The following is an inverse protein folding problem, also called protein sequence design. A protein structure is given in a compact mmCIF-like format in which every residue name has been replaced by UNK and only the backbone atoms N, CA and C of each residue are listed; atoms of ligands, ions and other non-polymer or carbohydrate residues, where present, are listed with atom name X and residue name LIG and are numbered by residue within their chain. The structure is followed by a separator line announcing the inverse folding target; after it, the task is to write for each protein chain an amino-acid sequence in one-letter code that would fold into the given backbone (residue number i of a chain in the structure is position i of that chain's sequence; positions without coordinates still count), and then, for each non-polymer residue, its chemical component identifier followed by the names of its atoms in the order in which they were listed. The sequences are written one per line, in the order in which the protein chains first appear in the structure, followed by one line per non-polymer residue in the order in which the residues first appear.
data_IF_885898175548
#
_entry.id   IF_885898175548
#
_cell.length_a   1.000
_cell.length_b   1.000
_cell.length_c   1.000
_cell.angle_alpha   90.00
_cell.angle_beta   90.00
_cell.angle_gamma   90.00
#
_symmetry.space_group_name_H-M   'P 1'
#
loop_
_entity.id
_entity.type
_entity.pdbx_description
1 polymer ?
#
# COMPACT_ATOMS: atom_id res chain seq x y z
N UNK A 1 8.90 9.54 32.22
CA UNK A 1 8.45 8.69 31.03
C UNK A 1 8.39 9.73 29.81
N UNK A 2 8.69 8.93 28.69
CA UNK A 2 8.61 10.10 27.49
C UNK A 2 7.03 10.11 26.88
N UNK A 3 6.94 10.96 26.92
CA UNK A 3 5.46 11.63 26.29
C UNK A 3 4.96 10.48 25.01
N UNK A 4 4.03 9.75 25.37
CA UNK A 4 2.65 9.17 24.37
C UNK A 4 3.04 10.07 23.26
N UNK A 5 3.59 9.66 21.92
CA UNK A 5 2.09 10.07 20.64
C UNK A 5 0.73 10.00 20.88
N UNK A 6 0.05 11.31 20.55
CA UNK A 6 -1.57 11.27 20.92
C UNK A 6 -2.33 10.74 19.59
N UNK A 7 -2.93 9.71 19.15
CA UNK A 7 -3.37 9.27 18.25
C UNK A 7 -5.10 9.55 18.41
N UNK A 8 -5.53 9.64 16.76
CA UNK A 8 -6.90 9.91 16.58
C UNK A 8 -6.89 9.28 15.35
N UNK A 9 -8.30 8.06 15.54
CA UNK A 9 -8.32 7.44 14.24
C UNK A 9 -9.75 8.00 13.41
N UNK A 10 -9.35 7.69 12.31
CA UNK A 10 -10.15 7.97 11.28
C UNK A 10 -10.72 7.09 10.50
N UNK A 11 -12.12 6.97 10.92
CA UNK A 11 -13.04 5.01 10.03
C UNK A 11 -12.25 4.51 10.83
N UNK A 12 -13.46 3.42 11.82
CA UNK A 12 -13.21 2.47 12.75
C UNK A 12 -13.73 1.51 12.15
N UNK A 13 -14.40 1.27 11.02
CA UNK A 13 -15.50 -0.24 10.78
C UNK A 13 -14.64 -1.28 10.94
N UNK A 14 -13.55 -1.17 10.51
CA UNK A 14 -12.62 -2.52 10.73
C UNK A 14 -11.52 -2.70 12.15
N UNK A 15 -12.18 -1.91 12.77
CA UNK A 15 -11.27 -2.14 14.12
C UNK A 15 -11.91 -2.28 15.70
N UNK A 16 -13.45 -2.91 15.34
CA UNK A 16 -14.00 -3.49 16.68
C UNK A 16 -13.65 -4.37 16.95
N UNK A 17 -12.57 -4.80 17.13
CA UNK A 17 -12.33 -6.31 18.16
C UNK A 17 -10.28 -5.91 18.12
N UNK A 18 -10.43 -6.34 19.49
CA UNK A 18 -8.87 -5.59 19.89
C UNK A 18 -7.63 -6.45 19.20
N UNK A 19 -8.12 -7.45 18.27
CA UNK A 19 -7.11 -8.32 17.46
C UNK A 19 -6.21 -8.14 16.31
N UNK A 20 -4.91 -8.40 16.82
CA UNK A 20 -4.01 -7.86 15.28
C UNK A 20 -4.42 -8.65 14.36
N UNK A 21 -5.00 -8.48 13.73
CA UNK A 21 -5.28 -9.11 12.13
C UNK A 21 -6.60 -8.53 11.16
N UNK A 22 -6.14 -8.55 9.90
CA UNK A 22 -7.10 -8.17 9.47
C UNK A 22 -6.71 -6.59 8.65
N UNK A 23 -5.43 -6.03 9.42
CA UNK A 23 -5.38 -4.55 8.85
C UNK A 23 -6.19 -3.66 9.65
N UNK A 24 -6.46 -4.11 10.91
CA UNK A 24 -6.84 -3.37 12.66
C UNK A 24 -5.72 -2.42 12.63
N UNK A 25 -5.57 -1.16 12.31
CA UNK A 25 -4.54 -0.58 12.70
C UNK A 25 -4.70 0.29 14.09
N UNK A 26 -5.71 -0.03 14.70
CA UNK A 26 -5.95 0.46 15.77
C UNK A 26 -5.24 -0.57 17.34
N UNK A 27 -5.09 -1.80 16.55
CA UNK A 27 -4.32 -3.00 17.56
C UNK A 27 -2.99 -2.50 16.85
N UNK A 28 -2.87 -2.28 16.05
CA UNK A 28 -1.28 -2.05 15.57
C UNK A 28 -0.91 -0.83 16.60
N UNK A 29 -1.23 0.11 16.51
CA UNK A 29 -1.09 1.43 17.43
C UNK A 29 -1.01 0.79 18.84
N UNK A 30 -2.53 0.01 19.13
CA UNK A 30 -2.29 -0.68 20.74
C UNK A 30 -1.29 -1.16 21.40
N UNK A 31 -0.66 -1.86 20.13
CA UNK A 31 0.31 -2.91 20.28
C UNK A 31 2.30 -2.07 20.68
N UNK A 32 2.17 -0.77 20.61
CA UNK A 32 3.09 -0.11 21.05
C UNK A 32 3.20 1.05 22.57
N UNK A 33 4.03 1.58 23.07
CA UNK A 33 3.83 1.48 24.23
C UNK A 33 3.81 3.04 23.93
N UNK A 34 4.56 4.04 23.04
CA UNK A 34 4.68 5.08 22.41
C UNK A 34 3.89 6.06 22.10
N UNK A 35 2.63 4.64 21.94
CA UNK A 35 1.35 5.16 21.30
C UNK A 35 -0.06 5.30 21.96
N UNK A 36 -0.64 6.41 22.43
CA UNK A 36 -1.74 6.47 23.35
C UNK A 36 -3.19 6.86 22.36
N UNK A 37 -4.29 5.80 21.66
CA UNK A 37 -5.31 6.60 21.62
C UNK A 37 -6.22 7.49 22.01
N UNK A 38 -6.31 8.95 21.63
CA UNK A 38 -7.34 9.49 22.37
C UNK A 38 -8.39 9.99 21.84
N UNK A 39 -8.77 9.76 20.89
CA UNK A 39 -10.07 10.18 20.13
C UNK A 39 -10.32 9.36 18.52
N UNK A 40 -11.81 9.08 18.59
CA UNK A 40 -11.87 8.60 17.43
C UNK A 40 -13.15 9.17 16.63
N UNK A 41 -13.09 8.69 15.12
CA UNK A 41 -13.72 9.68 13.97
C UNK A 41 -14.72 8.47 13.17
N UNK A 42 -16.35 8.35 13.16
CA UNK A 42 -16.83 7.72 12.19
C UNK A 42 -18.06 8.17 11.83
N UNK A 43 -18.63 8.02 10.75
CA UNK A 43 -20.09 8.52 11.03
C UNK A 43 -21.01 7.89 11.37
N UNK A 44 -20.94 6.56 11.49
CA UNK A 44 -21.63 5.72 11.87
C UNK A 44 -21.64 6.28 13.94
N UNK A 45 -22.50 6.67 14.17
CA UNK A 45 -22.76 6.53 15.60
C UNK A 45 -22.76 5.05 16.37
N UNK A 46 -23.40 3.91 15.55
CA UNK A 46 -23.01 2.52 16.53
C UNK A 46 -21.37 2.45 16.01
N UNK A 47 -21.36 2.49 15.13
CA UNK A 47 -19.82 1.98 14.80
C UNK A 47 -18.69 3.11 15.66
N UNK A 48 -18.64 3.78 16.22
CA UNK A 48 -18.77 4.70 17.07
C UNK A 48 -18.38 4.38 18.49
N UNK A 49 -20.16 4.04 18.83
CA UNK A 49 -19.93 3.29 19.75
C UNK A 49 -19.35 2.08 20.47
N UNK A 50 -19.35 1.13 19.63
CA UNK A 50 -18.62 -0.21 18.85
C UNK A 50 -17.14 0.18 19.12
N UNK A 51 -16.45 0.64 18.86
CA UNK A 51 -15.12 1.25 19.24
C UNK A 51 -14.85 1.66 20.23
N UNK A 52 -15.05 2.36 21.03
CA UNK A 52 -15.09 2.86 22.25
C UNK A 52 -15.48 1.93 23.27
N UNK A 53 -16.25 0.88 23.56
CA UNK A 53 -16.55 -0.29 23.55
C UNK A 53 -15.46 -1.40 23.98
N UNK A 54 -14.92 -1.41 22.50
CA UNK A 54 -13.87 -2.02 22.28
C UNK A 54 -12.56 -1.71 22.95
N UNK A 55 -12.03 -0.74 22.41
CA UNK A 55 -10.86 0.09 23.32
C UNK A 55 -10.77 1.52 24.46
N UNK A 56 -11.94 0.86 24.99
CA UNK A 56 -11.95 1.77 26.34
C UNK A 56 -12.24 4.00 25.91
N UNK A 57 -13.22 3.86 27.44
CA UNK A 57 -13.27 5.10 26.86
C UNK A 57 -12.79 6.70 26.23
N UNK A 58 -13.13 7.15 25.30
CA UNK A 58 -12.10 8.09 24.39
C UNK A 58 -13.52 9.16 23.65
N UNK A 59 -12.98 10.05 23.64
CA UNK A 59 -14.21 11.07 22.82
C UNK A 59 -14.51 10.51 21.11
N UNK A 60 -15.75 10.28 20.90
CA UNK A 60 -16.27 9.83 19.72
C UNK A 60 -16.96 11.46 18.58
N UNK A 61 -16.34 11.56 17.70
CA UNK A 61 -16.80 12.44 16.85
C UNK A 61 -17.45 12.19 15.78
N UNK A 62 -18.53 12.60 15.36
CA UNK A 62 -19.38 12.19 13.67
C UNK A 62 -18.64 13.77 12.97
N UNK A 63 -17.98 14.76 13.20
CA UNK A 63 -17.39 15.94 12.60
C UNK A 63 -16.02 15.75 12.72
N UNK A 64 -14.75 15.31 11.61
CA UNK A 64 -13.83 14.98 11.32
C UNK A 64 -12.34 16.72 11.95
N UNK A 65 -13.41 17.46 11.27
CA UNK A 65 -13.05 18.78 11.78
C UNK A 65 -12.91 19.24 13.29
N UNK A 66 -14.07 19.19 13.62
CA UNK A 66 -14.45 18.98 14.85
C UNK A 66 -12.88 18.06 15.94
N UNK A 67 -12.98 16.98 15.39
CA UNK A 67 -12.11 16.04 16.20
C UNK A 67 -10.65 17.00 16.12
N UNK A 68 -10.38 17.55 14.93
CA UNK A 68 -8.72 17.69 14.73
C UNK A 68 -8.41 19.05 15.48
N UNK A 69 -9.49 20.00 15.65
CA UNK A 69 -9.85 21.19 16.29
C UNK A 69 -9.71 21.05 18.20
N UNK A 70 -10.65 20.23 18.47
CA UNK A 70 -10.75 19.94 19.64
C UNK A 70 -8.97 18.47 20.35
N UNK A 71 -8.73 17.79 19.71
CA UNK A 71 -8.34 16.96 20.08
C UNK A 71 -6.48 17.23 19.91
N UNK A 72 -6.47 17.89 18.61
CA UNK A 72 -5.06 18.18 18.21
C UNK A 72 -3.67 16.98 18.28
N UNK A 73 -4.25 16.09 17.67
CA UNK A 73 -3.31 14.52 17.62
C UNK A 73 -2.15 14.61 16.85
N UNK A 74 -1.41 14.27 17.53
CA UNK A 74 0.26 14.13 17.21
C UNK A 74 0.34 13.45 16.03
N UNK A 75 -0.57 12.24 15.39
CA UNK A 75 -0.50 11.10 14.68
C UNK A 75 -2.29 10.81 14.79
N UNK A 76 -2.33 10.72 12.98
CA UNK A 76 -3.54 10.09 12.68
C UNK A 76 -3.60 9.01 11.83
N UNK A 77 -4.36 7.78 11.70
CA UNK A 77 -4.99 7.44 11.27
C UNK A 77 -6.14 7.30 10.32
N UNK A 78 -6.09 7.25 9.17
CA UNK A 78 -6.97 7.38 8.14
C UNK A 78 -7.45 6.10 7.43
N UNK A 79 -8.46 5.65 8.01
CA UNK A 79 -9.27 3.95 7.32
C UNK A 79 -10.43 4.18 6.74
N UNK A 80 -10.63 5.73 6.43
CA UNK A 80 -11.91 5.88 5.80
C UNK A 80 -12.37 5.38 4.01
N UNK A 81 -13.10 5.87 3.70
CA UNK A 81 -13.01 5.71 2.13
C UNK A 81 -12.17 6.77 1.47
N UNK A 82 -11.33 6.05 0.46
CA UNK A 82 -10.73 6.69 -0.27
C UNK A 82 -10.82 7.58 -1.23
N UNK A 83 -12.19 8.35 -1.15
CA UNK A 83 -12.72 9.45 -1.18
C UNK A 83 -12.81 10.52 -1.05
N UNK A 84 -12.73 10.44 0.50
CA UNK A 84 -12.14 11.30 1.64
C UNK A 84 -10.94 11.58 1.98
N UNK A 85 -9.62 10.73 1.26
CA UNK A 85 -8.60 10.59 1.88
C UNK A 85 -7.39 11.85 1.69
N UNK A 86 -7.53 12.94 0.21
CA UNK A 86 -7.38 13.68 0.19
C UNK A 86 -7.54 15.29 1.02
N UNK A 87 -9.00 15.18 1.17
CA UNK A 87 -9.65 16.21 1.84
C UNK A 87 -9.41 16.02 3.60
N UNK A 88 -8.97 14.52 3.75
CA UNK A 88 -8.71 14.72 5.29
C UNK A 88 -7.19 14.88 5.49
N UNK A 89 -6.70 13.99 4.66
CA UNK A 89 -4.91 14.83 4.68
C UNK A 89 -4.55 16.05 4.75
N UNK A 90 -5.31 16.90 3.71
CA UNK A 90 -5.05 18.34 3.57
C UNK A 90 -5.75 19.28 5.00
N UNK A 91 -7.20 18.55 5.73
CA UNK A 91 -7.27 19.34 6.55
C UNK A 91 -5.96 18.91 8.31
N UNK A 92 -5.83 17.63 8.18
CA UNK A 92 -4.89 17.30 9.00
C UNK A 92 -3.64 18.09 8.80
N UNK A 93 -3.37 18.40 7.66
CA UNK A 93 -2.02 19.18 7.39
C UNK A 93 -1.98 20.61 7.83
N UNK A 94 -3.36 20.77 7.56
CA UNK A 94 -3.64 22.34 8.11
C UNK A 94 -3.80 22.50 9.84
N UNK A 95 -4.24 21.30 10.37
CA UNK A 95 -4.74 21.48 11.74
C UNK A 95 -3.05 20.62 12.35
N UNK A 96 -1.79 20.61 12.13
CA UNK A 96 -0.52 20.43 12.38
C UNK A 96 -0.46 19.30 12.69
N UNK A 97 -1.38 18.15 12.49
CA UNK A 97 -0.53 16.78 12.32
C UNK A 97 0.42 16.38 12.06
N UNK A 98 1.25 15.54 12.85
CA UNK A 98 3.57 15.35 12.81
C UNK A 98 2.96 14.14 11.92
N UNK A 99 2.36 13.13 11.97
CA UNK A 99 2.49 11.81 11.47
C UNK A 99 1.13 11.32 10.75
N UNK A 100 0.67 10.49 9.90
CA UNK A 100 -0.77 10.01 9.26
C UNK A 100 -0.07 8.72 8.58
N UNK A 101 -0.99 7.60 9.55
CA UNK A 101 -1.03 6.28 8.57
C UNK A 101 -2.05 6.10 8.31
N UNK A 102 -2.01 5.83 6.61
CA UNK A 102 -3.41 6.34 5.50
C UNK A 102 -3.39 5.24 4.84
N UNK A 103 -4.35 4.57 4.75
CA UNK A 103 -4.92 2.94 4.39
C UNK A 103 -5.68 3.26 3.10
N UNK A 104 -5.28 2.03 1.83
CA UNK A 104 -5.15 1.87 0.46
C UNK A 104 -6.70 1.89 0.27
N UNK A 105 -7.28 2.32 -1.23
CA UNK A 105 -5.75 2.97 -2.31
C UNK A 105 -6.20 4.85 -1.97
N UNK A 106 -5.06 5.09 -2.00
CA UNK A 106 -3.83 6.31 -1.92
C UNK A 106 -5.12 7.34 -2.27
N UNK A 107 -5.71 7.25 -3.41
CA UNK A 107 -6.68 8.61 -4.10
C UNK A 107 -7.87 8.04 -5.22
N UNK A 108 -8.85 8.44 -5.52
CA UNK A 108 -9.55 8.73 -6.81
C UNK A 108 -9.03 8.73 -7.84
N UNK A 109 -8.09 9.87 -7.98
CA UNK A 109 -7.60 10.23 -8.94
C UNK A 109 -6.18 10.74 -8.64
N UNK A 110 -5.50 10.92 -9.99
CA UNK A 110 -3.81 11.23 -9.82
C UNK A 110 -3.77 12.93 -9.25
N UNK A 111 -4.74 13.62 -9.56
CA UNK A 111 -4.80 15.34 -9.06
C UNK A 111 -4.92 15.34 -7.35
N UNK A 112 -5.95 14.32 -6.88
CA UNK A 112 -5.61 13.75 -5.62
C UNK A 112 -4.18 13.47 -5.04
N UNK A 113 -3.99 12.33 -5.53
CA UNK A 113 -2.57 11.88 -4.96
C UNK A 113 -1.59 13.01 -5.10
N UNK A 114 -1.66 13.85 -6.06
CA UNK A 114 -0.72 15.37 -5.94
C UNK A 114 -0.89 16.05 -4.99
N UNK A 115 -2.32 16.76 -4.67
CA UNK A 115 -2.69 17.19 -3.33
C UNK A 115 -2.34 16.40 -2.29
N UNK A 116 -2.14 15.27 -1.88
CA UNK A 116 -1.59 14.19 -0.87
C UNK A 116 -0.08 14.80 -0.68
N UNK A 117 0.23 14.40 -1.93
CA UNK A 117 2.12 14.47 -1.87
C UNK A 117 2.81 16.27 -1.66
N UNK A 118 1.82 17.37 -2.14
CA UNK A 118 1.65 18.77 -1.89
C UNK A 118 1.37 18.62 0.04
N UNK A 119 0.83 18.31 0.25
CA UNK A 119 -0.03 18.48 1.76
C UNK A 119 1.26 17.94 2.22
N UNK A 120 1.50 17.34 2.13
CA UNK A 120 2.82 16.40 2.95
C UNK A 120 4.21 17.34 2.97
N UNK A 121 4.41 17.22 2.28
CA UNK A 121 5.88 17.82 1.60
C UNK A 121 5.58 18.82 2.10
N UNK A 122 4.71 19.90 1.98
CA UNK A 122 5.15 21.57 2.40
C UNK A 122 4.55 21.57 3.74
N UNK A 123 4.04 20.58 4.57
CA UNK A 123 3.64 20.52 6.15
C UNK A 123 4.77 20.01 6.61
N UNK A 124 5.75 19.10 6.38
CA UNK A 124 6.82 18.19 6.83
C UNK A 124 5.86 17.15 7.58
N UNK A 125 4.62 16.48 6.72
CA UNK A 125 4.19 15.66 7.31
C UNK A 125 5.20 13.87 7.21
N UNK A 126 4.95 12.99 8.27
CA UNK A 126 5.72 11.75 7.76
C UNK A 126 4.31 11.18 7.38
N UNK A 127 4.00 10.45 6.04
CA UNK A 127 3.28 9.68 5.82
C UNK A 127 3.73 8.74 6.33
N UNK A 128 2.78 7.42 6.28
CA UNK A 128 2.84 5.94 6.08
C UNK A 128 1.49 5.62 5.22
N UNK A 129 2.05 5.11 4.01
CA UNK A 129 0.90 4.77 3.20
C UNK A 129 1.13 2.77 3.39
N UNK A 130 -0.47 2.27 3.82
CA UNK A 130 -0.18 1.58 4.26
C UNK A 130 -0.52 -0.11 3.21
N UNK A 131 0.67 -0.22 2.38
CA UNK A 131 1.15 -1.22 2.09
C UNK A 131 2.14 -1.97 2.65
N UNK A 132 1.34 -2.77 3.26
CA UNK A 132 2.25 -3.79 4.58
C UNK A 132 3.29 -4.64 4.01
N UNK A 133 3.23 -5.07 3.24
CA UNK A 133 4.71 -5.79 2.86
C UNK A 133 5.98 -5.20 2.51
N UNK A 134 5.95 -3.93 3.02
CA UNK A 134 7.16 -3.25 2.74
C UNK A 134 7.79 -3.50 4.65
N UNK A 135 7.47 -3.93 5.42
CA UNK A 135 6.96 -4.33 6.71
C UNK A 135 7.46 -5.97 7.16
N UNK A 136 6.70 -6.31 6.10
CA UNK A 136 6.79 -7.72 5.87
C UNK A 136 8.45 -8.66 6.19
N UNK A 137 8.79 -9.59 7.45
CA UNK A 137 9.90 -9.85 7.04
C UNK A 137 10.53 -10.52 6.07
N UNK A 138 9.54 -11.49 5.58
CA UNK A 138 9.75 -12.01 4.31
C UNK A 138 10.24 -11.61 2.80
N UNK A 139 9.33 -10.81 2.71
CA UNK A 139 9.73 -9.53 1.95
C UNK A 139 10.89 -8.80 1.87
N UNK A 140 11.29 -8.34 3.32
CA UNK A 140 12.43 -7.92 3.32
C UNK A 140 13.88 -8.80 3.19
N UNK A 141 13.91 -9.47 3.75
CA UNK A 141 14.59 -10.60 3.23
C UNK A 141 15.01 -10.57 1.78
N UNK A 142 13.80 -11.36 1.13
CA UNK A 142 13.91 -11.34 -0.35
C UNK A 142 14.50 -10.11 -1.02
N UNK A 143 13.96 -8.36 -0.92
CA UNK A 143 14.72 -7.30 -1.16
C UNK A 143 16.50 -6.95 -1.01
N UNK A 144 16.90 -7.88 0.14
CA UNK A 144 17.93 -8.09 0.45
C UNK A 144 18.75 -8.96 -0.37
N UNK A 145 18.26 -10.21 -0.54
CA UNK A 145 18.59 -11.36 -1.63
C UNK A 145 18.94 -10.83 -2.82
N UNK A 146 17.63 -10.10 -3.30
CA UNK A 146 18.09 -9.73 -4.61
C UNK A 146 19.11 -8.64 -4.67
N UNK A 147 19.12 -7.44 -4.08
CA UNK A 147 20.08 -6.12 -3.79
C UNK A 147 21.76 -6.83 -3.72
N UNK A 148 21.98 -8.18 -2.98
CA UNK A 148 22.99 -8.63 -3.23
C UNK A 148 23.40 -9.78 -4.41
N UNK A 149 22.38 -9.75 -5.07
CA UNK A 149 22.38 -10.48 -6.39
C UNK A 149 22.49 -11.75 -6.43
N UNK A 150 21.43 -12.25 -5.98
CA UNK A 150 21.26 -13.27 -5.89
C UNK A 150 20.79 -14.72 -7.11
N UNK A 151 20.14 -13.48 -8.26
CA UNK A 151 19.54 -13.73 -9.62
C UNK A 151 20.62 -13.15 -10.51
N UNK A 152 21.39 -12.00 -10.28
CA UNK A 152 22.05 -11.22 -10.94
C UNK A 152 21.67 -9.88 -10.80
N UNK A 153 21.84 -9.37 -12.21
CA UNK A 153 21.13 -7.76 -12.72
C UNK A 153 19.66 -8.43 -13.31
N UNK A 154 19.01 -7.79 -12.26
CA UNK A 154 17.45 -8.30 -12.82
C UNK A 154 16.74 -7.29 -13.96
N UNK A 155 16.17 -8.30 -14.77
CA UNK A 155 16.09 -7.99 -16.48
C UNK A 155 14.35 -7.81 -15.78
N UNK A 156 13.75 -8.50 -15.64
CA UNK A 156 12.10 -8.13 -15.48
C UNK A 156 11.32 -8.96 -13.95
N UNK A 157 10.09 -8.29 -13.74
CA UNK A 157 9.23 -9.27 -12.49
C UNK A 157 7.94 -9.37 -13.45
N UNK A 158 7.29 -10.38 -12.89
CA UNK A 158 6.18 -10.81 -13.71
C UNK A 158 5.35 -10.69 -11.56
N UNK A 159 4.28 -10.05 -11.82
CA UNK A 159 3.44 -10.26 -10.86
C UNK A 159 2.12 -10.43 -11.33
N UNK A 160 1.70 -11.56 -10.31
CA UNK A 160 0.86 -12.02 -10.89
C UNK A 160 -0.06 -12.18 -10.02
N UNK A 161 -1.45 -12.36 -10.03
CA UNK A 161 -3.27 -12.07 -9.47
C UNK A 161 -3.46 -11.12 -8.92
N UNK A 162 -3.15 -10.17 -9.67
CA UNK A 162 -3.69 -8.81 -9.53
C UNK A 162 -5.31 -8.67 -9.71
N UNK A 163 -6.31 -8.45 -8.66
CA UNK A 163 -7.57 -8.98 -8.43
C UNK A 163 -8.48 -7.73 -9.51
N UNK A 164 -7.72 -6.27 -9.55
CA UNK A 164 -8.28 -4.69 -10.17
C UNK A 164 -7.16 -3.94 -9.91
N UNK A 165 -7.15 -2.83 -10.36
CA UNK A 165 -6.23 -1.83 -10.80
C UNK A 165 -5.56 -0.96 -9.64
N UNK A 166 -6.53 -0.43 -8.86
CA UNK A 166 -6.07 0.61 -8.23
C UNK A 166 -6.24 -0.12 -6.64
N UNK A 167 -7.30 -0.29 -6.60
CA UNK A 167 -7.60 -1.11 -5.19
C UNK A 167 -6.81 -2.05 -4.47
N UNK A 168 -6.28 -2.94 -5.24
CA UNK A 168 -5.19 -3.74 -5.03
C UNK A 168 -3.88 -3.81 -5.71
N UNK A 169 -4.29 -3.23 -6.55
CA UNK A 169 -2.97 -3.00 -7.71
C UNK A 169 -2.01 -2.19 -7.24
N UNK A 170 -2.32 -1.37 -6.20
CA UNK A 170 -1.21 -0.66 -5.31
C UNK A 170 -0.10 -1.95 -4.66
N UNK A 171 -0.95 -2.67 -4.35
CA UNK A 171 -0.04 -3.85 -3.75
C UNK A 171 1.06 -4.33 -4.67
N UNK A 172 0.31 -4.94 -5.66
CA UNK A 172 1.06 -5.59 -6.68
C UNK A 172 2.76 -4.16 -7.31
N UNK A 173 2.53 -3.36 -7.50
CA UNK A 173 3.14 -2.04 -8.13
C UNK A 173 3.98 -2.09 -6.97
N UNK A 174 3.63 -2.07 -6.03
CA UNK A 174 4.67 -1.38 -5.19
C UNK A 174 5.38 -2.65 -4.32
N UNK A 175 4.88 -3.88 -3.81
CA UNK A 175 5.65 -5.06 -3.52
C UNK A 175 6.77 -5.05 -4.85
N UNK A 176 6.62 -5.19 -6.26
CA UNK A 176 7.66 -5.07 -6.95
C UNK A 176 8.84 -4.05 -7.25
N UNK A 177 8.34 -3.02 -6.94
CA UNK A 177 8.95 -1.81 -6.66
C UNK A 177 10.31 -1.83 -5.90
N UNK A 178 9.54 -2.05 -4.99
CA UNK A 178 10.42 -2.35 -3.19
C UNK A 178 11.41 -3.49 -3.61
N UNK A 179 11.12 -4.74 -4.09
CA UNK A 179 11.56 -5.74 -4.61
C UNK A 179 12.84 -5.49 -5.18
N UNK A 180 12.83 -4.66 -5.86
CA UNK A 180 13.67 -4.08 -7.00
C UNK A 180 14.33 -2.69 -6.47
N UNK A 181 14.30 -2.30 -5.25
CA UNK A 181 14.78 -0.98 -4.75
C UNK A 181 14.74 0.34 -4.81
N UNK A 182 13.06 0.31 -5.02
CA UNK A 182 12.56 1.58 -5.22
C UNK A 182 12.90 1.68 -6.70
N UNK A 183 12.68 1.75 -8.19
CA UNK A 183 13.30 2.28 -9.27
C UNK A 183 11.94 3.42 -9.41
N UNK A 184 12.14 4.35 -10.29
CA UNK A 184 11.39 5.20 -11.52
C UNK A 184 10.35 4.74 -12.21
N UNK A 185 9.66 4.14 -11.84
CA UNK A 185 8.74 3.88 -13.23
C UNK A 185 8.52 5.37 -14.10
N UNK A 186 8.99 4.98 -15.50
CA UNK A 186 9.34 5.71 -16.83
C UNK A 186 8.18 5.74 -17.48
N UNK A 187 7.63 4.73 -18.10
CA UNK A 187 6.17 4.44 -18.31
C UNK A 187 5.40 3.41 -18.70
N UNK A 188 4.54 3.40 -19.22
CA UNK A 188 3.05 2.24 -18.62
C UNK A 188 2.27 1.90 -19.95
N UNK A 189 2.10 0.65 -20.49
CA UNK A 189 1.44 0.49 -21.48
C UNK A 189 0.71 -0.53 -21.19
N UNK A 190 -0.45 -0.95 -21.51
CA UNK A 190 -1.37 -2.10 -20.22
C UNK A 190 -3.32 -1.81 -21.50
N UNK A 191 -3.96 -2.77 -20.65
CA UNK A 191 -5.81 -2.80 -21.04
C UNK A 191 -6.05 -2.89 -19.59
N UNK A 192 -7.38 -2.49 -19.82
CA UNK A 192 -8.21 -3.00 -18.71
C UNK A 192 -9.15 -4.10 -19.54
N UNK A 193 -9.13 -5.34 -18.42
CA UNK A 193 -10.10 -5.86 -19.19
C UNK A 193 -11.70 -6.16 -19.15
N UNK A 194 -12.12 -6.54 -20.22
CA UNK A 194 -13.48 -6.53 -20.54
C UNK A 194 -14.20 -7.34 -19.62
N UNK A 195 -15.24 -6.84 -19.22
CA UNK A 195 -15.64 -7.47 -18.26
C UNK A 195 -17.03 -8.20 -18.69
N UNK A 196 -17.59 -8.14 -20.10
CA UNK A 196 -18.41 -9.13 -20.92
C UNK A 196 -19.42 -9.64 -19.70
N UNK A 197 -19.16 -10.69 -19.16
CA UNK A 197 -19.76 -11.08 -18.18
C UNK A 197 -20.57 -10.98 -16.74
N UNK A 198 -19.62 -9.78 -16.93
CA UNK A 198 -20.47 -9.08 -15.30
C UNK A 198 -21.53 -8.01 -15.08
N UNK A 199 -22.31 -8.42 -14.51
CA UNK A 199 -23.55 -7.56 -14.09
C UNK A 199 -23.28 -6.17 -14.39
N UNK A 200 -24.14 -5.16 -15.37
CA UNK A 200 -23.97 -3.60 -15.33
C UNK A 200 -24.00 -2.91 -14.17
N UNK A 201 -24.05 -3.17 -13.16
CA UNK A 201 -24.53 -2.74 -11.64
C UNK A 201 -23.05 -3.31 -10.89
N UNK A 202 -22.52 -4.67 -11.27
CA UNK A 202 -21.32 -5.32 -10.58
C UNK A 202 -19.93 -3.89 -10.04
N UNK A 203 -19.47 -4.49 -9.10
CA UNK A 203 -19.20 -3.18 -8.27
C UNK A 203 -17.47 -3.25 -9.08
N UNK A 204 -17.18 -4.60 -9.65
CA UNK A 204 -16.03 -4.82 -10.27
C UNK A 204 -15.41 -3.51 -11.48
N UNK A 205 -16.68 -3.32 -12.20
CA UNK A 205 -16.75 -2.54 -12.92
C UNK A 205 -16.48 -1.17 -12.55
N UNK A 206 -16.51 -1.02 -11.41
CA UNK A 206 -15.90 0.47 -11.27
C UNK A 206 -14.19 0.47 -10.68
N UNK A 207 -13.55 -0.70 -10.62
CA UNK A 207 -12.19 -1.20 -10.47
C UNK A 207 -11.56 -2.02 -11.10
N UNK A 208 -11.78 -2.41 -12.37
CA UNK A 208 -11.89 -3.79 -13.02
C UNK A 208 -10.24 -4.32 -13.03
N UNK A 209 -10.34 -5.41 -13.23
CA UNK A 209 -9.10 -6.10 -13.57
C UNK A 209 -8.48 -5.85 -14.59
N UNK A 210 -6.79 -5.99 -14.78
CA UNK A 210 -6.24 -5.60 -16.72
C UNK A 210 -4.61 -5.87 -16.23
N UNK A 211 -4.43 -5.72 -17.20
CA UNK A 211 -2.70 -6.40 -17.37
C UNK A 211 -1.29 -5.00 -18.11
N UNK A 212 -0.61 -5.22 -17.86
CA UNK A 212 0.23 -4.38 -17.94
C UNK A 212 1.69 -4.38 -18.15
N UNK A 213 2.67 -3.54 -19.00
CA UNK A 213 3.85 -3.12 -18.83
C UNK A 213 4.52 -1.87 -18.25
N UNK A 214 5.55 -1.93 -17.62
CA UNK A 214 6.18 -0.95 -16.46
C UNK A 214 7.60 -0.84 -16.99
N UNK A 215 7.98 0.24 -18.07
CA UNK A 215 9.16 0.29 -18.02
C UNK A 215 10.00 1.07 -16.84
N UNK A 216 11.16 0.84 -16.19
CA UNK A 216 11.99 0.88 -15.07
C UNK A 216 13.03 1.47 -15.35
N UNK A 217 13.62 2.87 -14.51
CA UNK A 217 14.71 3.66 -14.54
C UNK A 217 15.99 2.49 -14.43
N UNK A 218 16.16 1.68 -13.77
CA UNK A 218 16.77 0.79 -13.63
C UNK A 218 17.36 -0.42 -14.64
N UNK A 219 16.14 -0.23 -15.81
CA UNK A 219 16.15 -0.62 -17.09
C UNK A 219 15.55 -1.94 -17.34
N UNK A 220 15.11 -2.65 -15.75
CA UNK A 220 14.23 -3.48 -15.80
C UNK A 220 12.59 -3.27 -15.88
N UNK A 221 11.70 -4.11 -16.76
CA UNK A 221 10.40 -4.23 -16.82
C UNK A 221 8.80 -4.88 -15.84
N UNK A 222 8.51 -4.22 -15.15
CA UNK A 222 7.48 -4.95 -14.81
C UNK A 222 6.13 -5.32 -15.07
N UNK A 223 5.91 -6.58 -15.45
CA UNK A 223 5.00 -7.29 -15.89
C UNK A 223 3.49 -7.80 -15.12
N UNK A 224 2.24 -6.58 -15.12
CA UNK A 224 1.37 -7.23 -14.09
C UNK A 224 0.39 -7.94 -15.07
N UNK A 225 -0.36 -9.12 -14.28
CA UNK A 225 -1.53 -9.73 -15.10
C UNK A 225 -2.35 -10.14 -14.08
N UNK A 226 -4.02 -10.25 -14.48
CA UNK A 226 -4.82 -10.70 -13.37
C UNK A 226 -4.83 -12.16 -13.28
N UNK A 227 -4.60 -12.75 -14.41
CA UNK A 227 -4.65 -14.58 -14.11
C UNK A 227 -3.68 -14.78 -13.38
N UNK A 228 -3.81 -15.74 -12.88
CA UNK A 228 -3.12 -17.11 -11.73
C UNK A 228 -3.13 -16.86 -10.18
N UNK A 229 -4.53 -16.50 -9.55
CA UNK A 229 -4.54 -16.82 -8.29
C UNK A 229 -5.60 -15.53 -7.79
N UNK A 230 -5.77 -15.99 -6.52
CA UNK A 230 -6.40 -14.78 -5.42
C UNK A 230 -5.36 -14.33 -4.57
N UNK A 231 -3.55 -14.83 -4.11
CA UNK A 231 -2.78 -14.79 -3.36
C UNK A 231 -1.95 -13.94 -4.28
N UNK A 232 -1.11 -12.71 -3.85
CA UNK A 232 0.05 -12.48 -4.76
C UNK A 232 1.10 -13.60 -4.60
N UNK A 233 1.08 -13.47 -6.26
CA UNK A 233 2.72 -14.31 -6.65
C UNK A 233 3.89 -13.51 -7.52
N UNK A 234 5.09 -13.25 -7.20
CA UNK A 234 6.04 -12.94 -7.94
C UNK A 234 7.00 -13.60 -8.66
N UNK A 235 7.37 -13.65 -10.02
CA UNK A 235 8.60 -14.02 -10.34
C UNK A 235 9.57 -12.77 -10.99
N UNK A 236 10.89 -12.73 -9.76
CA UNK A 236 11.85 -11.88 -10.25
C UNK A 236 12.83 -12.76 -11.07
N UNK A 237 13.42 -12.14 -12.74
CA UNK A 237 13.85 -13.11 -13.42
C UNK A 237 15.21 -12.01 -13.84
N UNK A 238 16.62 -12.38 -13.52
CA UNK A 238 17.38 -11.68 -13.71
C UNK A 238 18.63 -12.87 -14.67
N UNK A 239 19.69 -11.84 -14.96
CA UNK A 239 20.71 -12.73 -15.54
C UNK A 239 21.50 -13.96 -15.19
N UNK A 240 21.42 -14.17 -13.94
CA UNK A 240 22.25 -15.17 -13.19
C UNK A 240 21.32 -16.38 -12.70
N UNK A 241 19.15 -15.93 -12.58
CA UNK A 241 18.69 -16.69 -12.52
C UNK A 241 17.23 -16.39 -11.94
N UNK A 242 16.62 -16.79 -11.12
CA UNK A 242 15.00 -16.61 -11.02
C UNK A 242 14.61 -17.07 -9.89
N UNK A 243 13.64 -15.84 -9.02
CA UNK A 243 13.62 -16.29 -7.82
C UNK A 243 11.83 -16.09 -8.01
N UNK A 244 11.21 -17.38 -7.77
CA UNK A 244 9.57 -17.61 -7.45
C UNK A 244 9.17 -17.24 -5.88
N UNK A 245 8.24 -16.03 -5.95
CA UNK A 245 7.24 -15.54 -4.55
C UNK A 245 6.36 -16.33 -4.95
N UNK A 246 5.80 -17.81 -4.11
CA UNK A 246 4.18 -18.09 -3.97
C UNK A 246 3.53 -17.45 -2.82
N UNK A 247 2.31 -17.60 -2.90
CA UNK A 247 0.96 -17.53 -1.87
C UNK A 247 1.71 -16.49 -0.93
N UNK A 248 1.91 -15.17 -1.52
CA UNK A 248 2.09 -14.22 -0.56
C UNK A 248 3.51 -14.09 0.19
N UNK A 249 4.32 -15.08 -0.49
CA UNK A 249 5.79 -14.84 -0.03
C UNK A 249 6.03 -16.10 1.19
N UNK A 250 4.87 -17.13 1.23
CA UNK A 250 4.61 -18.70 2.50
C UNK A 250 5.93 -19.33 1.58
N UNK A 251 6.14 -19.47 0.23
CA UNK A 251 7.01 -20.23 -0.53
C UNK A 251 7.69 -19.76 -1.49
N UNK A 252 9.00 -20.01 -1.29
CA UNK A 252 9.45 -19.38 -1.95
C UNK A 252 10.97 -20.16 -2.69
N UNK A 253 11.34 -20.10 -3.94
CA UNK A 253 12.30 -20.83 -4.90
C UNK A 253 13.12 -20.03 -5.49
N UNK A 254 14.16 -20.47 -5.12
CA UNK A 254 15.47 -19.78 -6.27
C UNK A 254 15.93 -21.29 -7.15
N UNK A 255 16.09 -20.54 -8.88
CA UNK A 255 16.63 -21.25 -9.39
C UNK A 255 17.69 -20.40 -9.85
N UNK A 256 19.34 -21.06 -10.04
CA UNK A 256 20.46 -20.44 -10.40
C UNK A 256 21.09 -21.65 -11.32
N UNK A 257 21.93 -21.23 -12.16
CA UNK A 257 22.91 -22.12 -12.75
C UNK A 257 23.90 -21.97 -11.67
N UNK A 258 24.13 -23.35 -11.23
CA UNK A 258 25.44 -23.55 -10.22
C UNK A 258 26.77 -23.97 -10.76
N UNK A 259 27.54 -23.56 -10.71
CA UNK A 259 28.89 -23.90 -11.51
C UNK A 259 29.25 -25.38 -11.22
N UNK A 260 29.33 -26.07 -12.72
CA UNK A 260 29.29 -27.57 -12.65
C UNK A 260 27.74 -28.43 -12.59
N UNK A 261 26.64 -27.78 -11.99
CA UNK A 261 25.60 -29.08 -12.81
C UNK A 261 25.25 -28.68 -14.02
N UNK A 262 24.60 -29.86 -14.46
CA UNK A 262 24.34 -29.96 -15.87
C UNK A 262 22.83 -29.59 -16.13
N UNK A 263 21.78 -29.51 -14.79
CA UNK A 263 20.67 -29.11 -14.93
C UNK A 263 20.64 -28.22 -13.49
N UNK A 264 20.39 -26.66 -13.62
CA UNK A 264 20.24 -26.01 -12.60
C UNK A 264 18.83 -26.85 -11.92
N UNK A 265 19.16 -26.61 -10.99
CA UNK A 265 17.61 -26.80 -9.73
C UNK A 265 17.17 -26.28 -9.06
N UNK A 266 15.51 -26.06 -8.73
CA UNK A 266 14.99 -25.22 -8.34
C UNK A 266 14.73 -25.79 -6.50
N UNK A 267 15.83 -24.42 -5.95
CA UNK A 267 15.31 -24.76 -4.36
C UNK A 267 14.51 -24.18 -3.53
N UNK A 268 13.58 -24.80 -2.43
CA UNK A 268 13.18 -23.98 -1.84
C UNK A 268 14.32 -23.16 -1.19
N UNK A 269 13.68 -21.75 -0.40
CA UNK A 269 14.42 -20.89 0.49
C UNK A 269 13.74 -20.48 1.66
N UNK A 270 14.66 -21.02 2.90
CA UNK A 270 13.94 -21.10 3.68
C UNK A 270 13.51 -19.32 4.14
N UNK A 271 12.10 -19.09 4.59
CA UNK A 271 11.83 -17.79 5.02
C UNK A 271 11.68 -17.51 6.49
N UNK A 272 11.79 -16.37 6.75
CA UNK A 272 11.40 -16.60 8.40
C UNK A 272 9.75 -16.85 8.84
N UNK A 273 9.79 -17.20 9.63
CA UNK A 273 8.58 -17.80 10.32
C UNK A 273 7.64 -16.40 10.43
N UNK A 274 6.31 -16.11 9.86
CA UNK A 274 5.54 -15.45 10.13
C UNK A 274 4.37 -15.86 11.48
N UNK A 275 4.93 -15.61 12.79
CA UNK A 275 3.97 -15.75 13.63
C UNK A 275 2.77 -15.40 13.73
N UNK A 276 2.48 -14.08 13.60
CA UNK A 276 1.53 -13.67 13.74
C UNK A 276 0.63 -13.04 13.02
N UNK A 277 -0.70 -13.00 13.00
CA UNK A 277 -1.66 -12.82 12.06
C UNK A 277 -1.13 -11.55 11.20
N UNK A 278 -0.57 -10.60 11.25
CA UNK A 278 -0.30 -9.70 11.24
C UNK A 278 0.85 -8.34 11.10
N UNK A 279 1.96 -8.79 11.42
CA UNK A 279 3.35 -8.65 12.16
C UNK A 279 3.56 -7.11 11.44
N UNK A 280 2.92 -6.65 10.17
CA UNK A 280 3.40 -5.57 9.66
C UNK A 280 3.10 -4.49 10.03
N UNK A 281 1.80 -4.72 10.82
CA UNK A 281 1.10 -3.54 11.16
C UNK A 281 1.83 -2.56 12.40
N UNK A 282 2.35 -3.30 13.30
CA UNK A 282 3.18 -3.17 14.52
C UNK A 282 4.26 -2.30 14.17
N UNK A 283 5.15 -2.83 12.84
CA UNK A 283 6.46 -2.54 12.81
C UNK A 283 6.15 -1.01 11.67
N UNK A 284 4.56 -0.90 11.00
CA UNK A 284 4.16 0.39 10.24
C UNK A 284 4.19 1.53 11.20
N UNK A 285 3.78 1.28 11.97
CA UNK A 285 3.43 2.17 13.02
C UNK A 285 4.59 3.11 14.27
N UNK A 286 5.62 1.74 14.18
CA UNK A 286 6.95 2.03 14.63
C UNK A 286 8.06 2.58 13.60
N UNK A 287 7.54 2.49 12.45
CA UNK A 287 8.41 3.28 11.54
C UNK A 287 7.94 4.79 11.52
N UNK A 288 6.29 5.12 11.22
CA UNK A 288 6.01 6.28 10.95
C UNK A 288 6.23 7.15 13.06
N UNK A 289 6.60 6.15 14.24
CA UNK A 289 6.42 7.01 15.18
C UNK A 289 8.23 7.65 14.87
N UNK A 290 9.00 6.36 14.21
CA UNK A 290 10.05 7.35 14.37
C UNK A 290 10.45 8.01 13.70
N UNK A 291 10.02 7.88 12.50
CA UNK A 291 9.72 8.78 10.89
C UNK A 291 9.29 10.12 11.86
N UNK A 292 8.44 10.07 12.28
CA UNK A 292 8.10 12.20 12.94
C UNK A 292 8.99 12.37 14.28
N UNK A 293 9.39 10.92 14.98
CA UNK A 293 10.64 11.28 15.99
C UNK A 293 11.78 12.07 15.54
N UNK A 294 12.43 11.61 14.55
CA UNK A 294 13.78 11.92 13.52
C UNK A 294 13.51 13.08 12.36
N UNK A 295 12.11 13.57 12.21
CA UNK A 295 11.91 14.22 10.93
C UNK A 295 12.36 13.43 9.53
N UNK A 296 12.40 12.31 9.44
CA UNK A 296 12.71 11.56 8.23
C UNK A 296 11.40 10.76 7.95
N UNK A 297 11.72 10.45 6.54
CA UNK A 297 10.25 9.89 5.79
C UNK A 297 10.76 8.21 6.12
N UNK A 298 9.24 7.57 6.10
CA UNK A 298 8.99 6.40 6.22
C UNK A 298 8.90 5.48 5.22
N UNK A 299 9.01 4.11 5.25
CA UNK A 299 9.15 2.90 4.33
C UNK A 299 8.40 3.08 3.10
N UNK A 300 7.05 3.69 3.45
CA UNK A 300 5.90 3.87 2.09
C UNK A 300 5.08 5.44 2.23
N UNK A 301 6.29 6.21 2.33
CA UNK A 301 6.03 7.49 2.37
C UNK A 301 4.61 8.15 0.94
N UNK A 302 4.92 9.19 0.35
CA UNK A 302 3.55 10.17 0.09
C UNK A 302 4.11 9.92 -1.72
N UNK A 303 5.01 9.56 -1.98
CA UNK A 303 6.17 9.64 -2.88
C UNK A 303 6.21 7.80 -3.41
N UNK A 304 6.36 7.16 -2.55
CA UNK A 304 6.36 5.40 -2.87
C UNK A 304 4.68 5.39 -3.44
N UNK A 305 3.75 5.73 -2.55
CA UNK A 305 2.13 6.06 -2.76
C UNK A 305 1.81 6.17 -3.75
N UNK A 306 2.60 7.24 -4.45
CA UNK A 306 2.21 8.19 -5.29
C UNK A 306 2.20 7.42 -7.01
N UNK A 307 3.72 6.89 -6.54
CA UNK A 307 4.05 6.07 -7.73
C UNK A 307 3.48 4.59 -8.03
N UNK A 308 3.14 3.97 -6.75
CA UNK A 308 1.95 2.93 -7.01
C UNK A 308 0.70 3.25 -7.57
N UNK A 309 0.22 4.38 -7.00
CA UNK A 309 -1.43 4.86 -7.76
C UNK A 309 -1.08 5.30 -9.49
N UNK A 310 -0.10 5.48 -9.44
CA UNK A 310 -0.13 6.00 -10.94
C UNK A 310 0.04 5.30 -11.90
N UNK A 311 0.98 3.81 -11.34
CA UNK A 311 0.80 2.95 -12.05
C UNK A 311 -0.64 2.41 -12.55
N UNK A 312 -1.57 2.22 -11.73
CA UNK A 312 -2.53 1.70 -11.88
C UNK A 312 -3.42 2.57 -12.80
N UNK A 313 -3.66 3.83 -12.60
CA UNK A 313 -4.26 5.46 -13.38
C UNK A 313 -3.50 4.72 -14.71
N UNK A 314 -2.27 4.90 -14.57
CA UNK A 314 -1.48 4.80 -16.22
C UNK A 314 -1.79 3.72 -17.22
N UNK A 315 -2.17 2.43 -16.77
CA UNK A 315 -2.76 1.60 -16.97
C UNK A 315 -4.32 1.67 -17.69
N UNK A 316 -4.88 2.37 -17.10
CA UNK A 316 -6.38 2.81 -17.46
C UNK A 316 -6.20 3.64 -18.73
N UNK A 317 -5.20 5.01 -18.49
CA UNK A 317 -4.76 5.62 -19.85
C UNK A 317 -4.06 5.57 -21.07
N UNK A 318 -3.23 4.46 -20.81
CA UNK A 318 -2.70 3.28 -21.83
C UNK A 318 -3.78 2.82 -22.67
N UNK A 319 -5.11 2.09 -21.75
CA UNK A 319 -6.14 1.34 -22.39
C UNK A 319 -6.80 2.37 -23.41
N UNK A 320 -7.43 3.41 -22.82
CA UNK A 320 -8.17 4.23 -23.43
C UNK A 320 -7.53 4.61 -24.96
N UNK A 321 -6.51 4.89 -25.02
CA UNK A 321 -5.13 5.22 -26.08
C UNK A 321 -5.07 3.73 -26.83
N UNK A 322 -5.74 2.82 -27.35
CA UNK A 322 -5.65 1.48 -27.39
C UNK A 322 -3.94 0.77 -27.20
N UNK A 323 -3.59 0.72 -26.00
CA UNK A 323 -2.38 0.36 -25.40
C UNK A 323 -0.87 1.22 -25.61
N UNK A 324 -1.08 2.19 -26.35
CA UNK A 324 -0.03 3.38 -26.20
C UNK A 324 0.52 3.37 -25.15
N UNK A 325 1.98 4.03 -25.24
CA UNK A 325 2.53 3.59 -23.85
C UNK A 325 2.20 5.51 -23.26
N UNK A 326 2.08 5.17 -21.98
CA UNK A 326 2.00 6.61 -21.34
C UNK A 326 3.06 7.09 -19.91
N UNK A 327 3.96 8.10 -21.06
CA UNK A 327 5.21 8.59 -20.24
C UNK A 327 4.48 8.80 -18.74
N UNK A 328 5.74 8.95 -17.62
CA UNK A 328 5.26 8.82 -16.38
C UNK A 328 6.35 10.35 -16.11
N UNK A 329 5.69 11.22 -15.03
CA UNK A 329 4.69 11.90 -14.90
C UNK A 329 3.42 11.23 -15.57
N UNK A 330 1.77 10.80 -15.57
CA UNK A 330 1.40 11.08 -16.37
C UNK A 330 1.04 12.59 -16.84
N UNK A 331 0.69 12.97 -17.84
CA UNK A 331 -0.22 14.24 -18.22
C UNK A 331 -0.92 14.64 -17.74
N UNK A 332 -2.24 13.44 -17.63
CA UNK A 332 -3.72 13.46 -17.45
C UNK A 332 -3.79 12.66 -16.15
N UNK A 333 -4.34 13.69 -15.04
CA UNK A 333 -4.29 13.81 -13.88
C UNK A 333 -5.56 13.47 -13.48
N UNK A 334 -6.72 14.37 -14.20
CA UNK A 334 -7.81 14.02 -13.65
C UNK A 334 -8.93 12.59 -13.98
N UNK A 335 -8.31 11.45 -14.59
CA UNK A 335 -9.09 10.47 -14.98
C UNK A 335 -9.44 10.31 -13.11
N UNK A 336 -10.66 10.18 -13.28
CA UNK A 336 -11.26 9.49 -11.61
C UNK A 336 -11.74 7.93 -11.70
N UNK A 337 -11.69 7.46 -10.77
CA UNK A 337 -11.41 6.10 -10.69
C UNK A 337 -12.17 5.85 -9.42
N UNK A 338 -13.35 5.94 -8.92
CA UNK A 338 -13.75 5.54 -7.77
C UNK A 338 -13.59 4.33 -6.74
N UNK A 339 -12.56 3.44 -6.95
CA UNK A 339 -12.92 2.07 -6.42
C UNK A 339 -13.21 1.74 -5.17
N UNK A 340 -13.79 0.26 -5.47
CA UNK A 340 -14.29 0.15 -3.87
C UNK A 340 -13.07 -0.44 -3.12
N UNK A 341 -13.27 -0.43 -1.80
CA UNK A 341 -12.66 -1.28 -0.80
C UNK A 341 -13.55 -2.48 -0.79
N UNK A 342 -12.81 -3.63 0.27
CA UNK A 342 -13.91 -4.45 0.04
C UNK A 342 -14.59 -4.40 1.11
N UNK A 343 -16.13 -4.59 1.45
CA UNK A 343 -16.82 -4.79 2.64
C UNK A 343 -17.60 -3.58 3.03
N UNK A 344 -17.94 -2.50 2.13
CA UNK A 344 -18.32 -1.36 2.67
C UNK A 344 -19.36 -0.65 1.36
N UNK A 345 -20.98 -1.00 1.80
CA UNK A 345 -21.60 -0.26 1.41
C UNK A 345 -22.00 1.39 2.32
#
# INVERSE_FOLDING_TARGET
MPKSFRVAIAGCHRMLQPQLAGHNFAAAFAALPETEMVAVYDRGAETRADFVRCWGEMPAYDDYAALLREVQPDLLCIATRQTLHAAQIEQAATAGVRGILCDKPLATSLLESDRIVSACRERGIALTFALDRRWHEPYRQLRRLIAEGIVGRVTSVLAVGCPNLITHGCHWYDTALMLLGDPEPLWVSGWVDDLVNEPADSRRRLDPPGRGQVGLSNGAVLYVTVDGGRRPAFEVIGEAGRLLILQDAELCYLWTESDGERVPGLRALAMPPNPDPWPAGPAMVRDLVAAVASHTITACDSEQARRATEIGFAIHLSHRRGGARVMLPAVERTLSIPSFAWGNE
#
